data_IF_810549489612
#
_entry.id   IF_810549489612
#
_cell.length_a   1.000
_cell.length_b   1.000
_cell.length_c   1.000
_cell.angle_alpha   90.00
_cell.angle_beta   90.00
_cell.angle_gamma   90.00
#
_symmetry.space_group_name_H-M   'P 1'
#
loop_
_entity.id
_entity.type
_entity.pdbx_description
1 polymer ?
#
# COMPACT_ATOMS: atom_id res chain seq x y z
N UNK A 1 -16.15 -28.26 -54.94
CA UNK A 1 -16.90 -28.41 -56.44
C UNK A 1 -18.44 -28.68 -55.85
N UNK A 2 -19.28 -27.86 -56.58
CA UNK A 2 -20.82 -27.81 -56.48
C UNK A 2 -21.04 -27.06 -54.84
N UNK A 3 -22.28 -26.26 -55.16
CA UNK A 3 -23.57 -26.29 -55.81
C UNK A 3 -24.62 -27.40 -55.35
N UNK A 4 -25.61 -27.56 -55.37
CA UNK A 4 -26.89 -26.45 -55.85
C UNK A 4 -28.20 -26.43 -54.18
N UNK A 5 -28.79 -25.45 -53.69
CA UNK A 5 -29.28 -24.14 -54.52
C UNK A 5 -29.93 -22.98 -52.77
N UNK A 6 -30.46 -22.33 -53.12
CA UNK A 6 -31.19 -21.16 -52.30
C UNK A 6 -32.78 -22.04 -52.35
N UNK A 7 -33.47 -21.50 -51.15
CA UNK A 7 -35.01 -21.08 -51.13
C UNK A 7 -35.14 -19.86 -49.91
N UNK A 8 -36.02 -19.02 -50.44
CA UNK A 8 -36.12 -17.79 -49.69
C UNK A 8 -38.21 -17.47 -49.76
N UNK A 9 -38.39 -17.37 -48.70
CA UNK A 9 -39.64 -16.71 -47.95
C UNK A 9 -39.55 -15.73 -47.56
N UNK A 10 -40.67 -14.80 -47.94
CA UNK A 10 -41.01 -13.29 -47.27
C UNK A 10 -42.78 -13.36 -46.83
N UNK A 11 -42.98 -11.79 -45.91
CA UNK A 11 -44.00 -12.82 -45.48
C UNK A 11 -44.41 -12.92 -44.11
N UNK A 12 -45.19 -12.14 -43.61
CA UNK A 12 -45.28 -10.24 -43.28
C UNK A 12 -45.37 -9.98 -41.62
N UNK A 13 -45.98 -8.62 -41.30
CA UNK A 13 -46.50 -8.15 -40.36
C UNK A 13 -47.72 -8.43 -40.12
N UNK A 14 -47.95 -8.23 -38.52
CA UNK A 14 -48.90 -8.39 -37.66
C UNK A 14 -48.47 -7.33 -36.68
N UNK A 15 -49.08 -6.10 -36.86
CA UNK A 15 -48.93 -5.60 -35.27
C UNK A 15 -50.25 -5.35 -34.19
N UNK A 16 -49.68 -5.54 -32.71
CA UNK A 16 -50.57 -5.49 -31.88
C UNK A 16 -50.16 -4.52 -30.79
N UNK A 17 -50.64 -3.34 -30.94
CA UNK A 17 -50.59 -2.06 -29.94
C UNK A 17 -51.13 -2.26 -28.48
N UNK A 18 -50.67 -2.80 -27.64
CA UNK A 18 -51.28 -2.72 -26.15
C UNK A 18 -51.44 -1.59 -25.39
N UNK A 19 -51.77 -0.76 -25.09
CA UNK A 19 -51.86 1.02 -24.77
C UNK A 19 -53.19 0.58 -23.30
N UNK A 20 -52.09 -0.38 -22.49
CA UNK A 20 -52.69 -0.10 -21.27
C UNK A 20 -52.72 1.26 -20.64
N UNK A 21 -53.69 1.96 -20.33
CA UNK A 21 -53.48 2.69 -18.94
C UNK A 21 -53.66 2.46 -17.82
N UNK A 22 -52.32 3.60 -17.38
CA UNK A 22 -52.33 2.73 -15.98
C UNK A 22 -52.35 4.45 -15.12
N UNK A 23 -53.39 4.27 -14.48
CA UNK A 23 -53.75 5.02 -13.85
C UNK A 23 -52.81 6.04 -12.16
N UNK A 24 -52.47 7.06 -12.40
CA UNK A 24 -51.89 7.98 -11.74
C UNK A 24 -51.93 7.37 -10.01
N UNK A 25 -50.65 6.92 -9.70
CA UNK A 25 -50.90 6.95 -7.92
C UNK A 25 -50.48 7.92 -7.24
N UNK A 26 -51.60 8.54 -6.15
CA UNK A 26 -50.96 9.95 -6.29
C UNK A 26 -50.02 9.37 -4.92
N UNK A 27 -48.97 10.31 -5.17
CA UNK A 27 -47.74 10.25 -4.25
C UNK A 27 -47.77 11.30 -3.27
N UNK A 28 -47.17 11.41 -1.92
CA UNK A 28 -47.82 12.28 -0.87
C UNK A 28 -46.67 13.61 -1.07
N UNK A 29 -47.76 14.49 -0.71
CA UNK A 29 -47.17 16.03 -0.56
C UNK A 29 -46.11 16.12 0.49
N UNK A 30 -45.05 16.27 0.73
CA UNK A 30 -44.21 16.98 1.92
C UNK A 30 -43.54 18.18 1.58
N UNK A 31 -42.71 19.33 2.26
CA UNK A 31 -42.86 20.78 2.40
C UNK A 31 -41.08 20.50 1.91
N UNK A 32 -40.55 22.13 1.31
CA UNK A 32 -39.65 22.13 1.47
C UNK A 32 -38.21 22.21 0.81
N UNK A 33 -37.72 22.53 0.02
CA UNK A 33 -36.66 22.23 -0.62
C UNK A 33 -35.23 22.25 0.04
N UNK A 34 -34.68 21.43 0.05
CA UNK A 34 -32.95 21.62 -0.20
C UNK A 34 -32.46 20.68 -1.13
N UNK A 35 -31.90 21.83 -2.00
CA UNK A 35 -30.97 22.07 -3.26
C UNK A 35 -29.75 21.40 -2.80
N UNK A 36 -29.67 19.70 -2.06
CA UNK A 36 -28.45 19.36 -1.97
C UNK A 36 -27.63 19.20 -3.25
N UNK A 37 -26.62 20.51 -3.43
CA UNK A 37 -25.79 20.27 -4.79
C UNK A 37 -24.36 19.19 -4.52
N UNK A 38 -24.39 18.43 -4.85
CA UNK A 38 -22.89 17.20 -4.50
C UNK A 38 -21.99 17.61 -5.30
N UNK A 39 -21.34 18.72 -4.92
CA UNK A 39 -20.37 19.20 -5.47
C UNK A 39 -19.02 18.00 -5.21
N UNK A 40 -18.88 17.54 -6.35
CA UNK A 40 -17.06 17.36 -6.57
C UNK A 40 -16.27 17.88 -6.51
N UNK A 41 -15.92 18.57 -4.87
CA UNK A 41 -14.92 19.62 -5.31
C UNK A 41 -13.49 18.75 -5.32
N UNK A 42 -12.90 18.91 -6.54
CA UNK A 42 -11.46 19.23 -6.78
C UNK A 42 -10.40 19.35 -5.52
N UNK A 43 -9.78 18.67 -4.83
CA UNK A 43 -8.71 19.70 -3.83
C UNK A 43 -7.98 20.40 -4.44
N UNK A 44 -8.09 21.78 -3.74
CA UNK A 44 -7.14 22.85 -3.96
C UNK A 44 -6.29 22.89 -3.93
N UNK A 45 -4.98 23.30 -4.58
CA UNK A 45 -3.82 23.65 -4.56
C UNK A 45 -3.51 23.67 -3.43
N UNK A 46 -3.63 24.20 -1.93
CA UNK A 46 -3.35 24.38 -0.83
C UNK A 46 -2.88 22.77 -0.47
N UNK A 47 -4.05 21.89 -0.61
CA UNK A 47 -4.32 20.28 -0.02
C UNK A 47 -3.11 19.66 -0.81
N UNK A 48 -2.67 20.11 -1.94
CA UNK A 48 -1.33 19.06 -2.61
C UNK A 48 -0.03 19.88 -1.88
N UNK A 49 -0.05 21.17 -0.74
CA UNK A 49 1.11 21.48 -0.51
C UNK A 49 1.43 21.03 1.32
N UNK A 50 0.32 20.20 1.65
CA UNK A 50 0.22 20.14 2.97
C UNK A 50 0.17 18.89 3.57
N UNK A 51 1.09 18.00 2.74
CA UNK A 51 2.11 16.83 2.95
C UNK A 51 2.77 16.21 3.44
N UNK A 52 3.21 16.67 4.83
CA UNK A 52 4.57 16.59 5.28
C UNK A 52 5.93 15.84 4.66
N UNK A 53 6.78 16.29 4.81
CA UNK A 53 7.85 15.33 3.84
C UNK A 53 8.34 14.04 4.79
N UNK A 54 7.63 13.93 6.56
CA UNK A 54 7.73 12.73 7.05
C UNK A 54 6.64 11.75 7.21
N UNK A 55 5.38 12.19 5.93
CA UNK A 55 4.60 11.45 5.88
C UNK A 55 5.11 10.38 4.39
N UNK A 56 4.63 9.09 5.16
CA UNK A 56 4.63 8.02 3.20
C UNK A 56 4.01 7.87 2.63
N UNK A 57 5.23 8.46 1.45
CA UNK A 57 4.65 8.34 0.12
C UNK A 57 4.91 7.31 -0.30
N UNK A 58 3.63 6.93 -0.97
CA UNK A 58 3.49 5.24 -2.19
C UNK A 58 3.63 5.41 -3.66
N UNK A 59 4.57 4.90 -4.33
CA UNK A 59 4.85 5.24 -5.78
C UNK A 59 5.44 4.44 -6.45
N UNK A 60 5.51 4.47 -8.04
CA UNK A 60 6.44 3.46 -8.43
C UNK A 60 7.98 4.52 -8.98
N UNK A 61 9.12 3.82 -8.88
CA UNK A 61 9.97 4.49 -9.73
C UNK A 61 10.49 3.91 -11.17
N UNK A 62 10.80 4.64 -11.52
CA UNK A 62 11.21 4.27 -12.78
C UNK A 62 12.53 5.00 -13.01
N UNK A 63 13.79 4.04 -13.76
CA UNK A 63 15.32 4.50 -13.86
C UNK A 63 15.74 3.86 -15.44
N UNK A 64 16.10 5.29 -15.78
CA UNK A 64 17.02 4.73 -16.92
C UNK A 64 17.88 5.29 -16.93
N UNK A 65 19.49 5.33 -18.17
CA UNK A 65 20.62 5.90 -18.13
C UNK A 65 20.14 7.28 -18.08
N UNK A 66 19.22 8.03 -18.55
CA UNK A 66 18.91 9.50 -18.68
C UNK A 66 17.81 10.48 -18.01
N UNK A 67 17.02 9.29 -17.51
CA UNK A 67 16.14 9.60 -17.24
C UNK A 67 15.39 8.85 -15.61
N UNK A 68 15.04 9.66 -14.54
CA UNK A 68 14.96 9.03 -13.33
C UNK A 68 12.90 9.95 -13.15
N UNK A 69 12.37 8.92 -12.94
CA UNK A 69 10.58 9.25 -12.68
C UNK A 69 10.03 8.47 -11.01
N UNK A 70 8.94 9.24 -10.80
CA UNK A 70 8.41 8.57 -10.04
C UNK A 70 6.68 9.15 -9.88
N UNK A 71 5.94 8.29 -10.06
CA UNK A 71 4.51 8.13 -10.17
C UNK A 71 3.74 7.61 -8.71
N UNK A 72 3.65 8.36 -7.77
CA UNK A 72 2.66 8.28 -6.49
C UNK A 72 1.46 7.28 -7.14
N UNK A 73 1.41 6.25 -6.31
CA UNK A 73 0.37 5.70 -6.45
C UNK A 73 -1.19 5.99 -7.14
N UNK A 74 -1.90 7.24 -6.15
CA UNK A 74 -2.88 7.76 -6.53
C UNK A 74 -2.36 9.04 -7.42
N UNK A 75 -1.50 9.23 -8.15
CA UNK A 75 -1.04 10.47 -8.88
C UNK A 75 -1.38 10.50 -9.97
N UNK A 76 -1.71 12.02 -10.55
CA UNK A 76 -2.62 12.20 -11.98
C UNK A 76 -1.64 11.84 -13.12
N UNK A 77 0.27 11.62 -12.36
CA UNK A 77 0.98 11.68 -13.35
C UNK A 77 2.06 11.38 -13.08
N UNK A 78 3.48 11.36 -13.66
CA UNK A 78 4.98 10.93 -13.66
C UNK A 78 5.43 12.31 -13.18
N UNK A 79 6.40 12.70 -12.04
CA UNK A 79 7.39 13.66 -11.84
C UNK A 79 8.66 13.45 -11.98
N UNK A 80 9.13 14.44 -12.22
CA UNK A 80 10.96 13.81 -12.93
C UNK A 80 11.40 13.61 -11.29
N UNK A 81 12.38 12.87 -10.51
CA UNK A 81 13.04 12.23 -9.27
C UNK A 81 14.08 12.74 -9.62
N UNK A 82 14.10 13.43 -8.17
CA UNK A 82 15.95 13.64 -7.59
C UNK A 82 16.02 12.70 -6.24
N UNK A 83 16.68 11.83 -6.60
CA UNK A 83 17.73 11.20 -5.74
C UNK A 83 18.60 11.95 -4.44
N UNK A 84 18.24 11.84 -3.25
CA UNK A 84 19.12 12.30 -2.10
C UNK A 84 19.54 11.19 -0.63
N UNK A 85 19.30 10.12 -1.39
CA UNK A 85 19.33 8.51 -0.74
C UNK A 85 20.75 8.45 -0.54
N UNK A 86 21.76 9.05 -1.04
CA UNK A 86 23.04 8.65 -1.17
C UNK A 86 23.60 7.60 -1.98
N UNK A 87 22.69 7.84 -3.44
CA UNK A 87 22.49 6.82 -4.52
C UNK A 87 22.06 5.38 -3.81
N UNK A 88 21.22 4.69 -2.32
CA UNK A 88 20.96 4.00 -2.04
C UNK A 88 19.82 3.56 -3.58
N UNK A 89 18.93 4.74 -3.43
CA UNK A 89 18.03 3.68 -4.31
C UNK A 89 18.30 3.15 -6.11
N UNK A 90 19.62 4.24 -6.43
CA UNK A 90 19.90 3.42 -7.21
C UNK A 90 20.73 2.25 -7.42
N UNK A 91 21.39 1.72 -6.16
CA UNK A 91 21.81 0.74 -6.03
C UNK A 91 20.69 -0.77 -5.75
N UNK A 92 19.37 -0.47 -5.02
CA UNK A 92 18.35 -0.74 -5.19
C UNK A 92 17.74 -1.40 -6.20
N UNK A 93 17.97 -0.39 -7.33
CA UNK A 93 16.99 -0.27 -8.82
C UNK A 93 17.87 -2.00 -9.25
N UNK A 94 19.28 -1.98 -9.48
CA UNK A 94 19.92 -2.15 -9.96
C UNK A 94 20.14 -3.23 -9.06
N UNK A 95 20.04 -3.76 -7.83
CA UNK A 95 20.12 -5.13 -7.23
C UNK A 95 18.58 -5.76 -7.37
N UNK A 96 17.56 -5.12 -7.83
CA UNK A 96 16.03 -5.71 -7.70
C UNK A 96 15.99 -5.97 -9.37
N UNK A 97 17.11 -5.63 -10.75
CA UNK A 97 17.36 -5.88 -11.83
C UNK A 97 16.47 -5.12 -12.88
N UNK A 98 17.10 -3.52 -12.93
CA UNK A 98 16.38 -2.65 -13.53
C UNK A 98 15.09 -3.20 -13.90
N UNK A 99 14.04 -2.79 -12.78
CA UNK A 99 12.62 -3.09 -13.43
C UNK A 99 11.93 -2.03 -12.61
N UNK A 100 10.85 -1.30 -13.14
CA UNK A 100 10.21 -0.32 -12.05
C UNK A 100 9.94 -1.21 -11.13
N UNK A 101 10.08 0.11 -10.12
CA UNK A 101 10.25 -0.26 -8.29
C UNK A 101 8.87 0.27 -7.95
N UNK A 102 8.07 -0.68 -7.63
CA UNK A 102 7.05 -0.21 -5.95
C UNK A 102 7.97 0.10 -5.05
N UNK A 103 7.78 1.44 -4.71
CA UNK A 103 8.26 2.08 -3.18
C UNK A 103 7.38 3.26 -2.13
N UNK A 104 8.10 2.77 -1.28
CA UNK A 104 7.51 3.64 0.04
C UNK A 104 8.80 4.50 0.76
N UNK A 105 8.40 5.83 0.87
CA UNK A 105 9.77 6.97 1.12
C UNK A 105 9.02 7.64 1.73
N UNK A 106 10.18 8.65 2.25
CA UNK A 106 9.93 9.54 3.03
C UNK A 106 10.51 10.58 1.84
N UNK A 107 9.60 11.99 1.84
CA UNK A 107 10.18 12.95 0.47
C UNK A 107 8.56 13.96 0.36
N UNK A 108 9.41 14.80 -0.39
CA UNK A 108 8.22 15.98 -0.94
C UNK A 108 8.36 16.70 -2.22
N UNK A 109 8.07 17.43 -2.50
CA UNK A 109 8.61 18.13 -3.98
C UNK A 109 8.89 19.45 -3.88
N UNK A 110 9.95 19.29 -4.81
CA UNK A 110 10.90 21.54 -4.58
C UNK A 110 10.47 22.06 -5.44
N UNK A 111 10.84 23.41 -5.70
CA UNK A 111 10.59 24.52 -6.06
C UNK A 111 10.52 24.21 -7.45
N UNK A 112 10.67 23.19 -8.05
CA UNK A 112 10.61 22.97 -9.17
C UNK A 112 9.79 22.02 -9.77
N UNK A 113 8.85 21.26 -8.77
CA UNK A 113 8.07 19.82 -8.53
C UNK A 113 8.70 18.49 -9.62
N UNK A 114 10.15 18.48 -8.83
CA UNK A 114 10.59 17.20 -9.02
C UNK A 114 9.76 16.73 -7.51
N UNK A 115 9.63 15.63 -7.89
CA UNK A 115 9.97 14.69 -6.57
C UNK A 115 11.12 14.54 -5.64
N UNK A 116 11.24 14.59 -4.29
CA UNK A 116 12.47 14.31 -4.15
C UNK A 116 12.67 13.43 -3.45
N UNK A 117 13.08 11.81 -3.50
CA UNK A 117 13.45 10.78 -2.34
C UNK A 117 14.13 11.48 -1.16
N UNK A 118 14.30 11.50 -0.01
CA UNK A 118 15.09 11.94 1.42
C UNK A 118 14.85 10.14 1.71
N UNK A 119 14.32 9.87 2.24
CA UNK A 119 14.62 8.16 2.90
C UNK A 119 13.84 6.99 1.92
N UNK A 120 14.57 6.15 1.91
CA UNK A 120 13.65 4.91 1.25
C UNK A 120 13.54 3.74 2.42
N UNK A 121 11.94 3.37 2.45
CA UNK A 121 11.45 2.60 3.67
C UNK A 121 11.44 1.25 3.39
N UNK A 122 10.77 0.92 1.79
CA UNK A 122 10.67 -0.43 1.10
C UNK A 122 10.54 -0.02 -0.51
N UNK A 123 11.28 -1.34 -1.01
CA UNK A 123 11.11 -1.05 -2.56
C UNK A 123 11.20 -2.51 -2.44
N UNK A 124 10.49 -3.13 -3.80
CA UNK A 124 10.04 -4.29 -4.77
C UNK A 124 9.53 -4.26 -5.99
N UNK A 125 10.26 -4.75 -6.92
CA UNK A 125 9.92 -5.72 -8.31
C UNK A 125 8.57 -6.06 -8.59
N UNK A 126 8.51 -6.91 -7.61
CA UNK A 126 7.25 -7.57 -7.43
C UNK A 126 6.01 -6.91 -7.32
N UNK A 127 4.72 -7.85 -8.17
CA UNK A 127 3.76 -7.49 -8.18
C UNK A 127 2.92 -5.83 -7.97
N UNK A 128 4.38 -4.84 -8.56
CA UNK A 128 4.14 -3.19 -8.42
C UNK A 128 2.91 -2.57 -8.45
N UNK A 129 1.57 -3.26 -9.41
CA UNK A 129 0.94 -2.68 -9.21
C UNK A 129 -0.46 -3.04 -8.35
N UNK A 130 -0.30 -4.27 -8.07
CA UNK A 130 -1.01 -5.05 -6.69
C UNK A 130 -0.87 -3.79 -5.49
N UNK A 131 0.62 -3.71 -5.62
CA UNK A 131 1.23 -3.10 -4.89
C UNK A 131 0.77 -1.40 -4.18
N UNK A 132 0.58 -0.72 -5.43
CA UNK A 132 -0.20 0.46 -5.43
C UNK A 132 -1.25 0.53 -5.17
N UNK A 133 -1.87 -0.77 -5.98
CA UNK A 133 -3.64 -0.72 -5.68
C UNK A 133 -3.73 -1.65 -3.94
N UNK A 134 -3.16 -1.60 -2.81
CA UNK A 134 -3.40 -1.75 -1.56
C UNK A 134 -3.73 -0.83 -1.22
N UNK A 135 -4.89 -1.02 0.18
CA UNK A 135 -4.95 -0.41 0.68
C UNK A 135 -3.82 0.36 1.65
N UNK A 136 -3.91 1.80 2.11
CA UNK A 136 -3.18 1.95 3.67
C UNK A 136 -2.75 0.71 4.55
N UNK A 137 -1.71 0.89 5.25
CA UNK A 137 -1.68 -0.13 5.85
C UNK A 137 -3.05 -0.08 7.56
N UNK A 138 -2.93 -1.07 8.43
CA UNK A 138 -3.41 -0.77 9.57
C UNK A 138 -2.99 -1.31 11.05
N UNK A 139 -1.39 -1.23 10.15
CA UNK A 139 -0.10 -1.23 11.46
C UNK A 139 0.89 0.11 11.43
N UNK A 140 0.92 0.06 12.62
CA UNK A 140 2.01 1.07 12.76
C UNK A 140 3.48 0.27 12.07
N UNK A 141 3.97 -0.89 12.22
CA UNK A 141 4.54 -2.05 12.05
C UNK A 141 4.09 -3.31 11.76
N UNK A 142 4.76 -3.50 10.49
CA UNK A 142 4.69 -4.86 10.62
C UNK A 142 6.45 -5.86 10.45
N UNK A 143 6.90 -6.45 11.17
CA UNK A 143 8.15 -7.07 11.18
C UNK A 143 7.76 -8.62 10.74
N UNK A 144 8.55 -9.24 9.81
CA UNK A 144 8.58 -10.91 8.92
C UNK A 144 10.34 -10.92 8.86
N UNK A 145 10.10 -12.48 9.07
CA UNK A 145 11.48 -13.06 8.80
C UNK A 145 11.26 -14.88 8.29
N UNK A 146 11.66 -15.23 7.64
CA UNK A 146 11.78 -16.34 6.82
C UNK A 146 12.58 -17.46 7.04
N UNK A 147 13.13 -17.71 8.46
CA UNK A 147 13.68 -19.07 8.80
C UNK A 147 14.16 -19.22 10.38
N UNK A 148 13.13 -19.48 11.16
CA UNK A 148 11.95 -20.06 11.19
C UNK A 148 10.41 -19.03 10.52
N UNK A 149 9.66 -19.28 9.80
CA UNK A 149 9.09 -17.87 9.09
C UNK A 149 7.79 -18.06 10.28
N UNK A 150 8.07 -16.49 10.17
CA UNK A 150 7.69 -15.54 11.69
C UNK A 150 7.04 -13.93 11.33
N UNK A 151 6.32 -13.33 11.73
CA UNK A 151 5.36 -12.42 11.79
C UNK A 151 5.32 -11.53 13.23
N UNK A 152 5.31 -10.32 13.20
CA UNK A 152 4.66 -9.39 14.45
C UNK A 152 4.27 -8.07 13.75
N UNK A 153 2.82 -8.12 13.79
CA UNK A 153 2.19 -7.01 13.37
C UNK A 153 1.34 -6.48 14.81
N UNK A 154 2.10 -4.71 14.24
CA UNK A 154 2.14 -3.68 15.63
C UNK A 154 1.24 -2.92 15.59
N UNK A 155 -0.11 -2.77 16.11
CA UNK A 155 -1.18 -1.61 16.03
C UNK A 155 -1.13 -0.83 17.48
N UNK A 156 -1.62 0.29 17.38
CA UNK A 156 -1.88 1.35 18.71
C UNK A 156 -2.54 0.34 19.84
N UNK A 157 -2.95 -0.14 19.61
CA UNK A 157 -3.89 -1.28 20.80
C UNK A 157 -3.31 -2.82 21.64
N UNK A 158 -2.19 -3.25 20.21
CA UNK A 158 -1.98 -5.02 20.67
C UNK A 158 -0.64 -4.95 19.73
N UNK A 159 -0.23 -6.04 19.73
CA UNK A 159 1.09 -6.95 19.02
C UNK A 159 0.00 -8.02 19.00
N UNK A 160 0.47 -8.44 17.39
CA UNK A 160 0.36 -10.14 17.02
C UNK A 160 1.34 -10.86 16.46
N UNK A 161 1.81 -11.46 17.38
CA UNK A 161 3.07 -12.51 16.77
C UNK A 161 1.96 -13.93 15.83
N UNK A 162 2.42 -13.78 15.02
CA UNK A 162 2.28 -15.08 14.04
C UNK A 162 3.73 -16.11 14.04
N UNK A 163 3.81 -17.64 13.74
CA UNK A 163 4.88 -18.30 13.45
C UNK A 163 4.67 -19.75 12.98
N UNK A 164 5.31 -20.45 12.56
CA UNK A 164 5.26 -21.50 11.96
C UNK A 164 4.85 -22.77 13.20
N UNK A 165 5.76 -22.43 14.32
CA UNK A 165 5.57 -23.15 15.50
C UNK A 165 4.39 -23.19 16.35
N UNK A 166 4.30 -23.55 17.59
CA UNK A 166 2.81 -23.48 18.39
C UNK A 166 3.18 -22.82 19.53
N UNK A 167 2.60 -21.86 20.21
CA UNK A 167 1.59 -21.36 19.38
C UNK A 167 1.59 -20.45 18.35
N UNK A 168 1.08 -20.99 17.41
CA UNK A 168 0.74 -20.36 15.52
C UNK A 168 0.44 -18.65 15.83
N UNK A 169 -0.01 -18.50 16.75
CA UNK A 169 -0.44 -17.14 16.84
C UNK A 169 -0.23 -16.63 18.32
N UNK A 170 0.35 -15.22 18.63
CA UNK A 170 -0.14 -14.65 20.17
C UNK A 170 -0.57 -13.72 20.13
N UNK A 171 -1.67 -13.06 20.86
CA UNK A 171 -1.97 -11.66 20.56
C UNK A 171 -1.41 -10.69 22.07
N UNK A 172 -0.94 -9.72 22.09
CA UNK A 172 -0.85 -9.31 23.39
C UNK A 172 -1.52 -7.57 23.23
N UNK A 173 -2.24 -7.08 24.23
CA UNK A 173 -3.02 -5.93 24.34
C UNK A 173 -2.46 -5.16 25.33
N UNK A 174 -1.19 -4.94 25.45
CA UNK A 174 -0.87 -4.06 26.53
C UNK A 174 0.99 -3.85 26.57
N UNK A 175 1.02 -2.97 25.57
CA UNK A 175 2.47 -2.91 24.86
C UNK A 175 3.04 -1.82 25.18
N UNK A 176 4.24 -2.15 26.31
CA UNK A 176 4.87 -0.57 26.36
C UNK A 176 6.40 -0.19 25.29
N UNK A 177 6.12 0.67 24.51
CA UNK A 177 7.02 1.19 23.67
C UNK A 177 7.90 2.34 24.31
N UNK A 178 9.26 1.76 23.79
CA UNK A 178 10.33 2.59 24.08
C UNK A 178 10.81 3.06 22.37
N UNK A 179 11.41 4.58 22.27
CA UNK A 179 11.82 5.35 21.34
C UNK A 179 13.39 5.65 21.69
N UNK A 180 14.87 4.95 21.43
CA UNK A 180 16.03 5.93 21.82
C UNK A 180 16.85 5.63 20.53
N UNK A 181 17.52 6.63 19.87
CA UNK A 181 18.53 6.73 19.52
C UNK A 181 18.39 5.56 18.24
N UNK A 182 17.44 5.91 17.48
CA UNK A 182 16.56 5.25 15.72
C UNK A 182 16.52 3.65 16.17
N UNK A 183 16.37 3.83 17.22
CA UNK A 183 15.77 2.41 18.09
C UNK A 183 14.73 2.35 18.67
N UNK A 184 13.35 1.66 18.13
CA UNK A 184 12.25 1.57 18.63
C UNK A 184 12.38 0.18 19.06
N UNK A 185 11.28 -0.12 20.43
CA UNK A 185 11.55 -1.58 21.27
C UNK A 185 10.42 -1.68 21.57
N UNK A 186 9.34 -2.41 21.19
CA UNK A 186 7.79 -2.57 21.45
C UNK A 186 8.15 -3.94 22.78
N UNK A 187 7.91 -3.96 23.98
CA UNK A 187 7.39 -4.97 25.01
C UNK A 187 5.89 -5.48 24.90
N UNK A 188 5.66 -6.71 25.49
CA UNK A 188 4.22 -6.96 25.76
C UNK A 188 4.74 -8.57 26.64
N UNK A 189 3.73 -9.18 27.67
CA UNK A 189 3.42 -9.95 28.08
C UNK A 189 2.11 -10.81 27.96
N UNK A 190 1.74 -11.59 27.98
CA UNK A 190 -0.03 -11.97 28.31
C UNK A 190 0.79 -13.94 28.39
N UNK A 191 0.12 -14.23 29.80
CA UNK A 191 -0.11 -15.86 30.47
C UNK A 191 1.04 -16.22 30.57
N UNK A 192 2.55 -17.00 29.99
CA UNK A 192 3.10 -17.29 30.02
C UNK A 192 4.23 -16.53 29.10
N UNK A 193 3.85 -16.18 28.54
CA UNK A 193 4.61 -15.57 26.88
C UNK A 193 5.28 -14.29 27.19
N UNK A 194 6.36 -14.21 26.90
CA UNK A 194 7.00 -12.55 26.71
C UNK A 194 7.24 -11.98 25.40
N UNK A 195 7.29 -11.26 25.14
CA UNK A 195 7.25 -10.29 23.68
C UNK A 195 7.96 -9.44 23.88
N UNK A 196 9.77 -9.01 23.16
CA UNK A 196 10.36 -8.25 23.03
C UNK A 196 10.41 -7.74 21.47
N UNK A 197 10.25 -6.98 20.92
CA UNK A 197 10.12 -6.13 19.31
C UNK A 197 11.09 -5.28 19.16
N UNK A 198 12.99 -5.35 18.87
CA UNK A 198 13.20 -4.08 18.66
C UNK A 198 13.76 -4.14 17.26
N UNK A 199 13.28 -2.94 16.58
CA UNK A 199 13.44 -2.43 15.30
C UNK A 199 14.74 -1.19 15.12
N UNK A 200 15.07 -1.25 14.13
CA UNK A 200 16.52 -0.15 14.09
C UNK A 200 16.46 0.39 12.49
N UNK A 201 17.10 1.70 12.42
CA UNK A 201 17.23 2.17 11.20
C UNK A 201 18.23 1.74 10.56
N UNK A 202 17.98 0.31 9.80
CA UNK A 202 18.86 -0.38 9.35
C UNK A 202 18.72 -0.89 7.88
N UNK A 203 19.71 -0.31 6.80
CA UNK A 203 18.70 -1.48 5.59
C UNK A 203 18.70 -3.01 5.76
N UNK A 204 18.03 -3.53 5.55
CA UNK A 204 17.37 -5.06 5.40
C UNK A 204 17.62 -5.81 4.25
N UNK A 205 17.80 -6.39 3.73
CA UNK A 205 16.94 -7.63 2.50
C UNK A 205 16.32 -9.08 3.07
N UNK A 206 14.92 -8.55 2.36
CA UNK A 206 14.20 -10.39 2.39
C UNK A 206 14.56 -11.34 1.68
N UNK A 207 15.43 -12.41 2.43
CA UNK A 207 16.30 -13.61 1.83
C UNK A 207 15.53 -14.42 0.68
N UNK A 208 14.04 -14.15 0.51
CA UNK A 208 13.76 -15.24 -0.11
C UNK A 208 12.81 -14.28 -1.47
N UNK A 209 12.99 -12.95 -1.03
CA UNK A 209 12.19 -12.10 -2.22
C UNK A 209 13.48 -11.01 -2.91
N UNK A 210 14.53 -10.80 -2.27
CA UNK A 210 15.42 -9.58 -2.75
C UNK A 210 14.71 -8.19 -2.16
N UNK A 211 13.77 -8.46 -1.51
CA UNK A 211 13.03 -6.97 -0.83
C UNK A 211 14.17 -6.13 -0.44
N UNK A 212 13.65 -5.14 -0.54
CA UNK A 212 14.37 -3.90 0.29
C UNK A 212 13.67 -3.30 1.21
N UNK A 213 14.11 -3.12 2.52
CA UNK A 213 13.54 -2.69 3.98
C UNK A 213 14.53 -1.60 4.73
N UNK A 214 13.73 -0.51 4.80
CA UNK A 214 14.80 0.35 5.83
C UNK A 214 15.13 0.40 6.96
N UNK A 215 14.47 -0.85 7.86
CA UNK A 215 14.57 -1.11 8.75
C UNK A 215 14.54 -2.80 8.99
N UNK A 216 15.49 -3.23 10.02
CA UNK A 216 15.73 -4.09 10.22
C UNK A 216 15.35 -4.54 11.82
N UNK A 217 14.69 -5.70 11.76
CA UNK A 217 13.41 -6.60 13.41
C UNK A 217 14.28 -7.61 14.05
N UNK A 218 14.52 -7.73 15.14
CA UNK A 218 14.82 -9.11 15.90
C UNK A 218 13.61 -8.76 16.96
N UNK A 219 13.18 -9.72 17.05
CA UNK A 219 11.55 -10.59 17.83
C UNK A 219 12.41 -11.93 18.56
N UNK A 220 12.27 -11.42 20.10
CA UNK A 220 12.64 -12.09 20.70
C UNK A 220 11.82 -12.78 21.70
N UNK A 221 11.14 -13.77 21.24
CA UNK A 221 10.00 -14.28 21.98
C UNK A 221 9.64 -15.24 22.99
N UNK A 222 10.19 -15.66 24.27
CA UNK A 222 10.79 -16.42 25.79
C UNK A 222 12.06 -16.64 25.39
N UNK A 223 12.46 -17.36 24.59
CA UNK A 223 13.97 -17.48 24.92
C UNK A 223 14.34 -18.00 23.27
N UNK A 224 13.68 -17.40 22.77
CA UNK A 224 13.93 -17.56 21.14
C UNK A 224 14.11 -15.88 20.19
N UNK A 225 15.01 -15.51 19.91
CA UNK A 225 15.73 -14.44 19.24
C UNK A 225 15.44 -14.75 17.65
N UNK A 226 14.33 -13.80 16.98
CA UNK A 226 14.10 -14.56 15.52
C UNK A 226 14.52 -12.69 14.85
N UNK A 227 15.27 -13.32 13.80
CA UNK A 227 15.95 -12.01 12.85
C UNK A 227 14.91 -12.12 11.81
N UNK A 228 14.84 -10.61 11.44
CA UNK A 228 14.12 -10.02 9.97
C UNK A 228 14.22 -8.96 9.57
N UNK A 229 12.92 -8.19 8.82
CA UNK A 229 12.87 -6.74 8.25
C UNK A 229 11.83 -6.35 9.06
N UNK A 230 11.69 -4.90 8.96
CA UNK A 230 10.75 -4.37 9.06
C UNK A 230 10.10 -3.54 8.23
N UNK A 231 8.70 -2.98 8.58
CA UNK A 231 8.12 -1.94 7.10
C UNK A 231 6.98 -1.36 8.23
N UNK A 232 7.24 0.05 7.78
CA UNK A 232 6.15 1.16 8.36
C UNK A 232 4.76 1.37 8.02
N UNK A 233 3.81 1.36 8.89
CA UNK A 233 2.40 1.83 8.04
C UNK A 233 2.13 3.07 8.77
N UNK A 234 0.90 3.04 8.57
CA UNK A 234 0.01 4.56 8.60
C UNK A 234 -1.11 3.97 9.74
#
# INVERSE_FOLDING_TARGET
>A
MNHISRAAILIGLLALSACGKREPVPAPVNPDGVTGTTQTIAPTAEQLETESSLSTKRGIVLMTAETRRFRACNGPGELPLTDQTDGLLARVYDELGDKPLYVETFGDRDDSGNFVIEELLYATANNIQAACGAPLAKYELLARGNDPTWSVEVTQDAMVVKQSGAPTEIKFTSVDTADAEGTVTYRAGVDKHVLELTVTQQACRDASSGEYYGYAASAKLDKHTLTGCARLGE
#
